data_IF_541825689238
#
_entry.id   IF_541825689238
#
_cell.length_a   1.000
_cell.length_b   1.000
_cell.length_c   1.000
_cell.angle_alpha   90.00
_cell.angle_beta   90.00
_cell.angle_gamma   90.00
#
_symmetry.space_group_name_H-M   'P 1'
#
loop_
_entity.id
_entity.type
_entity.pdbx_description
1 polymer ?
#
# COMPACT_ATOMS: atom_id res chain seq x y z
N UNK A 1 -31.60 -11.57 -19.29
CA UNK A 1 -30.55 -11.19 -18.46
C UNK A 1 -28.98 -10.76 -19.45
N UNK A 2 -28.33 -10.18 -19.41
CA UNK A 2 -27.05 -9.83 -19.44
C UNK A 2 -25.69 -10.29 -18.90
N UNK A 3 -24.83 -10.96 -19.36
CA UNK A 3 -23.87 -12.33 -18.38
C UNK A 3 -22.94 -11.50 -18.79
N UNK A 4 -21.97 -10.88 -17.52
CA UNK A 4 -20.43 -10.44 -17.55
C UNK A 4 -19.71 -11.75 -18.55
N UNK A 5 -18.52 -11.32 -18.68
CA UNK A 5 -17.25 -12.18 -19.66
C UNK A 5 -17.04 -13.23 -18.21
N UNK A 6 -16.57 -14.25 -18.74
CA UNK A 6 -16.39 -15.74 -17.80
C UNK A 6 -14.94 -14.60 -16.80
N UNK A 7 -14.25 -14.41 -17.11
CA UNK A 7 -13.08 -14.05 -16.28
C UNK A 7 -13.54 -13.44 -15.14
N UNK A 8 -14.34 -12.15 -15.61
CA UNK A 8 -15.09 -11.46 -14.90
C UNK A 8 -16.37 -12.20 -13.23
N UNK A 9 -16.92 -12.72 -14.07
CA UNK A 9 -17.82 -13.66 -13.09
C UNK A 9 -17.12 -14.48 -12.01
N UNK A 10 -15.96 -15.06 -12.60
CA UNK A 10 -14.94 -15.59 -11.94
C UNK A 10 -14.39 -15.07 -10.67
N UNK A 11 -14.96 -13.46 -10.55
CA UNK A 11 -13.62 -12.75 -9.36
C UNK A 11 -14.95 -12.42 -8.21
N UNK A 12 -14.10 -12.14 -7.21
CA UNK A 12 -14.75 -11.59 -6.25
C UNK A 12 -14.93 -10.21 -6.05
N UNK A 13 -15.84 -9.87 -5.45
CA UNK A 13 -15.69 -7.97 -5.26
C UNK A 13 -14.49 -7.88 -4.20
N UNK A 14 -13.95 -6.71 -3.93
CA UNK A 14 -13.04 -6.33 -3.51
C UNK A 14 -13.51 -6.02 -1.89
N UNK A 15 -12.73 -6.60 -0.75
CA UNK A 15 -13.52 -6.65 0.53
C UNK A 15 -13.36 -5.56 1.00
N UNK A 16 -14.20 -4.70 1.27
CA UNK A 16 -14.50 -3.03 1.67
C UNK A 16 -14.22 -3.34 3.65
N UNK A 17 -14.10 -2.46 3.58
CA UNK A 17 -13.90 -2.33 5.32
C UNK A 17 -15.38 -2.79 6.06
N UNK A 18 -15.54 -2.92 7.26
CA UNK A 18 -17.02 -3.40 7.99
C UNK A 18 -16.57 -2.22 8.66
N UNK A 19 -17.61 -1.16 9.04
CA UNK A 19 -17.71 0.04 9.69
C UNK A 19 -18.60 0.28 10.72
N UNK A 20 -19.60 -0.47 10.68
CA UNK A 20 -20.88 -0.69 11.80
C UNK A 20 -20.41 -0.82 13.28
N UNK A 21 -20.37 0.50 14.04
CA UNK A 21 -20.10 -0.40 15.77
C UNK A 21 -21.54 -0.40 16.17
N UNK A 22 -21.62 -1.26 17.41
CA UNK A 22 -22.53 -1.77 17.95
C UNK A 22 -23.64 -0.30 18.33
N UNK A 23 -24.50 -0.69 19.07
CA UNK A 23 -25.40 0.69 19.44
C UNK A 23 -24.44 1.01 20.47
N UNK A 24 -24.57 2.21 21.00
CA UNK A 24 -23.63 2.93 21.83
C UNK A 24 -22.33 2.73 22.21
N UNK A 25 -22.28 2.56 20.85
CA UNK A 25 -20.52 2.57 20.97
C UNK A 25 -20.10 3.25 20.10
N UNK A 26 -18.70 4.04 20.41
CA UNK A 26 -17.82 4.73 19.29
C UNK A 26 -17.18 3.87 18.20
N UNK A 27 -17.64 4.53 17.03
CA UNK A 27 -16.62 3.59 16.16
C UNK A 27 -15.12 3.91 16.28
N UNK A 28 -14.14 2.80 16.13
CA UNK A 28 -12.80 2.97 16.46
C UNK A 28 -12.41 2.29 15.16
N UNK A 29 -12.10 2.71 13.81
CA UNK A 29 -11.37 2.11 12.65
C UNK A 29 -10.10 2.12 12.56
N UNK A 30 -9.61 1.30 13.07
CA UNK A 30 -7.98 0.97 12.78
C UNK A 30 -7.49 -0.45 11.81
N UNK A 31 -8.39 -0.05 10.27
CA UNK A 31 -9.01 -1.45 9.76
C UNK A 31 -8.01 -0.59 8.23
N UNK A 32 -8.13 0.69 7.84
CA UNK A 32 -7.73 0.99 6.20
C UNK A 32 -6.05 1.07 6.04
N UNK A 33 -5.52 1.19 7.39
CA UNK A 33 -3.88 2.17 6.99
C UNK A 33 -4.01 3.46 6.68
N UNK A 34 -4.80 4.44 7.42
CA UNK A 34 -5.31 5.78 7.16
C UNK A 34 -4.54 6.58 7.98
N UNK A 35 -3.75 7.83 7.50
CA UNK A 35 -3.13 8.55 8.40
C UNK A 35 -3.05 9.10 9.82
N UNK A 36 -2.72 8.97 10.53
CA UNK A 36 -2.99 9.28 12.34
C UNK A 36 -3.48 10.91 12.24
N UNK A 37 -2.92 11.58 11.22
CA UNK A 37 -3.37 13.16 10.88
C UNK A 37 -3.67 13.49 9.71
N UNK A 38 -4.65 14.64 10.05
CA UNK A 38 -5.22 15.03 8.62
C UNK A 38 -4.23 15.39 7.86
N UNK A 39 -4.35 15.77 6.54
CA UNK A 39 -3.63 16.45 5.41
C UNK A 39 -2.79 17.81 6.15
N UNK A 40 -1.77 18.27 5.31
CA UNK A 40 -1.20 19.52 5.47
C UNK A 40 -2.33 20.54 5.81
N UNK A 41 -2.26 21.36 6.68
CA UNK A 41 -3.10 22.70 6.41
C UNK A 41 -2.96 23.05 5.00
N UNK A 42 -1.82 23.32 4.49
CA UNK A 42 -1.24 24.07 3.17
C UNK A 42 -2.11 22.92 1.97
N UNK A 43 -1.90 21.87 2.42
CA UNK A 43 -2.60 20.70 1.15
C UNK A 43 -4.32 21.04 1.50
N UNK A 44 -4.60 21.35 2.44
CA UNK A 44 -6.36 21.63 2.58
C UNK A 44 -6.71 22.92 2.04
N UNK A 45 -5.94 24.21 2.27
CA UNK A 45 -6.27 25.28 1.55
C UNK A 45 -5.81 24.96 0.03
N UNK A 46 -4.96 24.36 -0.61
CA UNK A 46 -4.92 24.53 -2.08
C UNK A 46 -6.13 23.40 -2.43
N UNK A 47 -6.40 22.49 -2.13
CA UNK A 47 -7.48 21.95 -2.42
C UNK A 47 -8.93 22.76 -2.11
N UNK A 48 -9.13 23.61 -1.31
CA UNK A 48 -10.68 24.35 -1.29
C UNK A 48 -10.11 25.25 -2.64
N UNK A 49 -9.18 26.32 -2.75
CA UNK A 49 -9.04 27.34 -3.08
C UNK A 49 -8.82 26.79 -5.25
N UNK A 50 -8.36 25.41 -5.28
CA UNK A 50 -8.64 24.54 -6.46
C UNK A 50 -9.94 24.51 -6.71
N UNK A 51 -11.04 23.98 -6.21
CA UNK A 51 -12.43 23.30 -6.56
C UNK A 51 -13.14 24.27 -7.19
N UNK A 52 -12.71 25.75 -6.83
CA UNK A 52 -12.93 27.47 -7.72
C UNK A 52 -13.57 27.28 -9.15
N UNK A 53 -12.46 26.48 -9.63
CA UNK A 53 -12.08 25.79 -11.19
C UNK A 53 -12.25 24.62 -11.32
N UNK A 54 -13.46 23.85 -10.49
CA UNK A 54 -13.80 22.48 -10.94
C UNK A 54 -14.86 22.56 -12.03
N UNK A 55 -15.02 23.61 -12.75
CA UNK A 55 -15.98 23.60 -13.83
C UNK A 55 -14.65 23.10 -15.08
N UNK A 56 -13.74 23.39 -15.17
CA UNK A 56 -12.70 23.28 -15.96
C UNK A 56 -12.03 21.56 -15.99
N UNK A 57 -11.41 21.14 -16.70
CA UNK A 57 -10.45 19.83 -17.03
C UNK A 57 -9.00 20.03 -15.99
N UNK A 58 -8.60 18.78 -15.08
CA UNK A 58 -7.40 19.21 -14.66
C UNK A 58 -6.12 19.05 -15.66
N UNK A 59 -4.91 19.71 -15.08
CA UNK A 59 -3.94 19.63 -16.34
C UNK A 59 -3.28 18.10 -16.24
N UNK A 60 -3.92 17.23 -17.61
CA UNK A 60 -3.93 15.82 -17.71
C UNK A 60 -2.09 15.44 -18.02
N UNK A 61 -1.26 16.79 -17.75
CA UNK A 61 0.01 15.92 -17.71
C UNK A 61 0.94 16.40 -16.44
N UNK A 62 -0.06 17.11 -15.35
CA UNK A 62 -0.24 17.14 -13.78
C UNK A 62 1.74 18.14 -13.72
N UNK A 63 1.70 18.46 -14.49
CA UNK A 63 3.05 19.54 -15.03
C UNK A 63 4.34 20.16 -13.59
N UNK A 64 3.10 20.98 -13.18
CA UNK A 64 3.53 21.59 -11.69
C UNK A 64 3.68 20.47 -10.74
N UNK A 65 3.04 19.67 -10.31
CA UNK A 65 3.46 18.66 -9.73
C UNK A 65 4.32 18.27 -9.88
N UNK A 66 4.62 17.50 -11.18
CA UNK A 66 5.45 16.71 -11.47
C UNK A 66 7.02 16.98 -11.31
N UNK A 67 7.15 18.73 -11.42
CA UNK A 67 8.56 19.39 -11.37
C UNK A 67 8.45 19.29 -9.88
N UNK A 68 7.46 19.75 -9.22
CA UNK A 68 8.10 19.43 -7.41
C UNK A 68 8.54 18.01 -7.13
N UNK A 69 8.27 17.14 -7.65
CA UNK A 69 8.42 15.81 -7.30
C UNK A 69 9.52 15.52 -7.84
N UNK A 70 9.97 16.10 -9.44
CA UNK A 70 11.34 15.31 -9.94
C UNK A 70 12.50 16.51 -8.77
N UNK A 71 12.13 17.76 -8.46
CA UNK A 71 12.85 18.21 -7.65
C UNK A 71 13.08 17.74 -6.30
N UNK A 72 12.05 17.14 -5.44
CA UNK A 72 12.72 17.02 -4.01
C UNK A 72 13.36 15.60 -4.27
N UNK A 73 13.06 14.51 -5.43
CA UNK A 73 13.78 13.04 -4.94
C UNK A 73 14.79 13.14 -6.00
N UNK A 74 15.64 14.43 -6.94
CA UNK A 74 16.14 14.36 -8.24
C UNK A 74 16.34 13.63 -9.07
N UNK A 75 15.21 13.46 -9.54
CA UNK A 75 14.92 12.25 -10.37
C UNK A 75 14.00 13.32 -11.76
N UNK A 76 14.32 12.61 -12.88
CA UNK A 76 13.57 12.80 -13.95
C UNK A 76 12.14 13.24 -13.90
N UNK A 77 11.61 14.28 -14.66
CA UNK A 77 10.30 15.08 -14.20
C UNK A 77 9.43 14.09 -15.78
N UNK A 78 9.88 13.51 -16.58
CA UNK A 78 9.82 13.34 -17.60
C UNK A 78 9.01 11.51 -17.71
N UNK A 79 9.84 11.11 -16.65
CA UNK A 79 9.90 9.43 -16.18
C UNK A 79 8.52 9.31 -14.94
N UNK A 80 7.82 10.50 -14.23
CA UNK A 80 7.11 10.40 -13.44
C UNK A 80 5.74 10.75 -14.17
N UNK A 81 4.91 9.36 -13.89
CA UNK A 81 3.55 9.37 -13.98
C UNK A 81 2.70 9.41 -12.43
N UNK A 82 1.46 10.15 -12.90
CA UNK A 82 0.62 10.25 -11.74
C UNK A 82 -0.35 9.43 -11.91
N UNK A 83 -1.17 8.68 -10.97
CA UNK A 83 -2.66 8.26 -11.12
C UNK A 83 -3.20 8.49 -10.11
N UNK A 84 -4.83 7.71 -9.84
CA UNK A 84 -5.56 8.26 -9.13
C UNK A 84 -5.52 7.11 -8.00
N UNK A 85 -4.21 7.06 -7.15
CA UNK A 85 -4.01 6.60 -6.12
C UNK A 85 -3.12 5.45 -6.95
N UNK A 86 -2.14 4.88 -6.11
CA UNK A 86 -1.17 4.01 -7.21
C UNK A 86 -1.49 2.62 -7.67
N UNK A 87 -3.25 2.61 -7.16
CA UNK A 87 -3.41 1.35 -8.06
C UNK A 87 -4.17 1.73 -9.29
N UNK A 88 -4.23 2.96 -9.80
CA UNK A 88 -4.36 3.04 -11.50
C UNK A 88 -3.28 2.83 -11.92
N UNK A 89 -2.45 3.02 -11.53
CA UNK A 89 -0.53 2.50 -12.38
C UNK A 89 -0.33 1.17 -12.37
N UNK A 90 -0.92 0.61 -11.01
CA UNK A 90 -0.36 -0.68 -10.31
C UNK A 90 -2.05 -1.69 -11.74
N UNK A 91 -3.06 -0.87 -12.14
CA UNK A 91 -3.74 -1.64 -12.97
C UNK A 91 -3.33 -1.42 -14.74
N UNK A 92 -3.00 -0.36 -15.21
CA UNK A 92 -2.18 0.22 -16.08
C UNK A 92 -1.13 -0.45 -16.58
N UNK A 93 -0.19 -0.71 -15.31
CA UNK A 93 1.05 -1.43 -15.95
C UNK A 93 0.86 -2.97 -16.32
N UNK A 94 -0.39 -3.19 -15.81
CA UNK A 94 -0.92 -5.11 -15.53
C UNK A 94 -1.28 -4.83 -16.86
N UNK A 95 -2.42 -3.96 -17.23
CA UNK A 95 -2.92 -3.82 -18.66
C UNK A 95 -1.78 -3.57 -19.49
N UNK A 96 -0.69 -2.95 -20.00
CA UNK A 96 0.14 -2.82 -20.84
C UNK A 96 1.04 -3.85 -20.76
N UNK A 97 1.47 -4.70 -19.69
CA UNK A 97 2.43 -5.73 -20.03
C UNK A 97 1.94 -7.21 -19.39
N UNK A 98 0.69 -7.26 -19.19
CA UNK A 98 0.23 -8.26 -19.36
C UNK A 98 -1.15 -8.99 -19.94
N UNK A 99 -1.63 -10.31 -20.41
CA UNK A 99 -1.92 -11.13 -21.18
C UNK A 99 -2.10 -12.39 -20.81
N UNK A 100 -3.83 -12.76 -21.06
CA UNK A 100 -3.49 -14.33 -21.07
C UNK A 100 -2.70 -15.25 -21.06
N UNK A 101 -1.17 -14.60 -22.17
CA UNK A 101 -0.46 -15.91 -22.36
C UNK A 101 0.91 -15.28 -21.05
N UNK A 102 0.68 -14.32 -19.93
CA UNK A 102 1.91 -14.71 -19.18
C UNK A 102 1.44 -14.64 -18.64
N UNK A 103 2.31 -14.51 -17.38
CA UNK A 103 1.93 -14.23 -15.44
C UNK A 103 2.55 -13.12 -14.83
N UNK A 104 2.37 -13.08 -13.76
CA UNK A 104 2.52 -12.01 -12.86
C UNK A 104 2.69 -12.44 -11.93
N UNK A 105 4.27 -12.52 -10.96
CA UNK A 105 4.71 -12.90 -10.09
C UNK A 105 4.65 -12.15 -8.94
N UNK A 106 4.25 -12.37 -7.30
CA UNK A 106 4.45 -11.83 -6.22
C UNK A 106 4.23 -12.54 -5.21
N UNK A 107 5.37 -12.09 -4.08
CA UNK A 107 5.12 -12.94 -2.59
C UNK A 107 3.44 -13.37 -2.60
N UNK A 108 3.81 -14.45 -1.49
CA UNK A 108 2.57 -15.24 -0.87
C UNK A 108 1.39 -14.38 -0.12
N UNK A 109 2.23 -13.21 0.70
CA UNK A 109 0.87 -12.72 1.51
C UNK A 109 1.17 -11.00 0.64
N UNK A 110 1.34 -10.80 -0.59
CA UNK A 110 1.19 -9.69 -1.55
C UNK A 110 -0.16 -9.00 -0.84
N UNK A 111 0.09 -7.41 -1.31
CA UNK A 111 -1.31 -6.71 -1.50
C UNK A 111 -2.09 -7.08 -2.64
N UNK A 112 -3.49 -7.15 -1.75
CA UNK A 112 -4.55 -7.78 -2.66
C UNK A 112 -4.46 -7.37 -3.94
N UNK A 113 -4.59 -5.98 -4.40
CA UNK A 113 -5.03 -5.59 -5.53
C UNK A 113 -4.15 -6.27 -6.70
N UNK A 114 -2.76 -6.46 -6.27
CA UNK A 114 -2.14 -7.16 -7.24
C UNK A 114 -2.50 -8.54 -7.87
N UNK A 115 -3.11 -9.48 -6.92
CA UNK A 115 -4.01 -10.46 -7.97
C UNK A 115 -5.11 -9.65 -8.63
N UNK A 116 -6.30 -8.55 -7.88
CA UNK A 116 -7.03 -8.29 -8.97
C UNK A 116 -6.66 -7.48 -10.39
N UNK A 117 -5.45 -6.99 -10.15
CA UNK A 117 -5.30 -6.47 -11.55
C UNK A 117 -4.67 -7.31 -12.18
N UNK A 118 -4.46 -8.84 -11.62
CA UNK A 118 -4.01 -9.92 -12.63
C UNK A 118 -5.01 -10.34 -13.36
N UNK A 119 -6.17 -10.34 -12.73
CA UNK A 119 -7.59 -11.35 -12.77
C UNK A 119 -8.16 -10.36 -13.75
N UNK A 120 -7.91 -8.85 -13.79
CA UNK A 120 -8.68 -8.01 -14.87
C UNK A 120 -7.97 -8.34 -15.91
N UNK A 121 -6.55 -8.55 -16.28
CA UNK A 121 -5.44 -8.81 -17.25
C UNK A 121 -5.58 -10.17 -18.09
N UNK A 122 -6.72 -10.88 -17.46
CA UNK A 122 -6.48 -12.38 -17.42
C UNK A 122 -5.39 -13.33 -17.46
N UNK A 123 -4.19 -12.69 -16.80
CA UNK A 123 -2.80 -12.88 -16.14
C UNK A 123 -2.80 -14.13 -15.62
N UNK A 124 -1.84 -15.18 -15.26
CA UNK A 124 -2.01 -16.19 -14.86
C UNK A 124 -1.19 -15.23 -13.14
N UNK A 125 -1.63 -15.88 -12.43
CA UNK A 125 -1.14 -14.86 -10.69
C UNK A 125 -0.01 -16.22 -10.24
N UNK A 126 0.99 -16.07 -10.00
CA UNK A 126 2.05 -16.85 -9.70
C UNK A 126 2.63 -15.93 -8.28
N UNK A 127 2.98 -17.09 -6.81
CA UNK A 127 2.90 -16.81 -5.73
C UNK A 127 4.24 -17.36 -5.76
N UNK A 128 4.95 -16.38 -4.58
CA UNK A 128 6.24 -17.36 -3.85
C UNK A 128 6.26 -17.59 -2.45
N UNK A 129 6.56 -18.30 -2.13
CA UNK A 129 6.49 -18.15 -0.27
C UNK A 129 7.19 -16.96 0.38
N UNK A 130 7.07 -16.94 1.30
CA UNK A 130 7.50 -15.99 2.07
C UNK A 130 8.15 -16.56 3.61
N UNK A 131 9.40 -16.20 3.97
CA UNK A 131 9.75 -16.37 5.27
C UNK A 131 9.54 -16.02 6.21
N UNK A 132 8.93 -16.09 7.18
CA UNK A 132 8.00 -15.42 8.53
C UNK A 132 7.24 -14.15 8.45
N UNK A 133 6.35 -14.24 7.24
CA UNK A 133 6.11 -13.15 6.36
C UNK A 133 6.91 -12.19 5.83
N UNK A 134 8.28 -12.23 5.65
CA UNK A 134 9.20 -11.45 4.71
C UNK A 134 9.63 -12.33 3.51
N UNK A 135 9.12 -11.43 2.48
CA UNK A 135 10.13 -11.35 0.98
C UNK A 135 11.04 -12.34 1.18
N UNK A 136 10.98 -13.24 0.48
CA UNK A 136 12.65 -14.13 -0.11
C UNK A 136 12.52 -13.76 -1.41
N UNK A 137 13.52 -13.55 -1.93
CA UNK A 137 14.13 -12.85 -3.25
C UNK A 137 14.77 -14.29 -3.46
N UNK A 138 15.35 -15.42 -3.02
CA UNK A 138 15.60 -16.70 -3.55
C UNK A 138 14.15 -17.57 -3.85
N UNK A 139 13.10 -17.17 -3.14
CA UNK A 139 11.69 -17.52 -3.68
C UNK A 139 11.36 -17.06 -4.98
N UNK A 140 11.29 -15.91 -5.06
CA UNK A 140 11.10 -15.09 -6.20
C UNK A 140 11.35 -15.56 -7.18
N UNK A 141 12.95 -15.53 -7.05
CA UNK A 141 13.81 -15.78 -8.32
C UNK A 141 13.47 -17.86 -8.89
N UNK A 142 13.09 -18.33 -7.61
CA UNK A 142 12.95 -19.61 -8.28
C UNK A 142 11.42 -19.92 -8.79
N UNK A 143 10.75 -19.22 -8.22
CA UNK A 143 9.40 -18.95 -8.91
C UNK A 143 8.64 -18.65 -10.28
N UNK A 144 10.33 -17.86 -11.06
CA UNK A 144 9.86 -17.25 -11.81
C UNK A 144 9.75 -18.05 -13.13
N UNK A 145 8.73 -17.75 -14.28
CA UNK A 145 8.12 -18.92 -15.26
C UNK A 145 8.66 -17.69 -16.56
N UNK A 146 9.11 -19.30 -17.93
CA UNK A 146 9.12 -18.44 -18.88
C UNK A 146 8.66 -17.30 -19.62
N UNK A 147 7.19 -17.37 -18.93
CA UNK A 147 5.96 -16.61 -19.23
C UNK A 147 5.82 -15.29 -18.04
N UNK A 148 6.94 -15.37 -17.21
CA UNK A 148 6.31 -14.56 -15.95
C UNK A 148 6.95 -12.70 -17.12
N UNK A 149 6.19 -11.96 -16.64
CA UNK A 149 6.59 -10.33 -17.55
C UNK A 149 6.09 -9.72 -16.27
N UNK A 150 5.78 -9.84 -15.18
CA UNK A 150 6.07 -8.52 -13.96
C UNK A 150 6.10 -9.07 -12.97
N UNK A 151 6.84 -8.74 -11.88
CA UNK A 151 6.85 -8.99 -10.62
C UNK A 151 7.03 -7.63 -9.95
N UNK A 152 5.78 -8.21 -8.65
CA UNK A 152 5.19 -7.02 -7.79
C UNK A 152 5.96 -7.67 -6.30
N UNK A 153 6.40 -6.38 -5.64
CA UNK A 153 6.93 -6.58 -4.32
C UNK A 153 6.64 -5.01 -3.76
N UNK A 154 5.66 -5.49 -3.10
CA UNK A 154 5.51 -3.93 -2.14
C UNK A 154 6.24 -4.03 -0.70
N UNK A 155 7.41 -2.99 -0.92
CA UNK A 155 8.55 -3.03 -0.04
C UNK A 155 8.63 -1.36 1.06
N UNK A 156 8.12 -1.00 2.24
CA UNK A 156 7.68 -2.51 2.72
C UNK A 156 6.23 -2.94 2.21
N UNK A 157 6.09 -3.86 3.34
CA UNK A 157 5.16 -5.05 2.76
C UNK A 157 3.33 -4.43 3.44
N UNK A 158 2.75 -4.51 2.36
CA UNK A 158 1.15 -5.03 3.35
C UNK A 158 0.49 -5.93 2.52
N UNK A 159 0.26 -7.19 3.67
CA UNK A 159 -0.06 -6.74 5.23
C UNK A 159 0.64 -7.24 6.34
N UNK A 160 2.42 -7.67 5.49
CA UNK A 160 3.36 -8.41 6.12
C UNK A 160 3.69 -6.91 7.32
N UNK A 161 3.68 -5.82 6.94
CA UNK A 161 4.82 -4.78 7.57
C UNK A 161 6.37 -4.72 7.59
N UNK A 162 6.71 -5.87 6.85
CA UNK A 162 7.78 -6.38 6.86
C UNK A 162 9.00 -5.35 5.76
N UNK A 163 9.88 -5.22 5.83
CA UNK A 163 10.81 -4.87 4.30
C UNK A 163 11.99 -5.76 4.20
N UNK A 164 12.45 -5.66 3.15
CA UNK A 164 13.93 -6.41 2.34
C UNK A 164 14.69 -5.02 2.32
N UNK A 165 15.92 -5.41 2.44
CA UNK A 165 17.05 -4.01 2.32
C UNK A 165 17.27 -4.04 0.93
N UNK A 166 17.73 -2.73 0.48
CA UNK A 166 18.35 -2.50 -0.99
C UNK A 166 18.67 -3.49 -0.99
N UNK A 167 19.57 -4.10 -1.06
CA UNK A 167 20.68 -4.89 -1.50
C UNK A 167 20.38 -6.49 -1.83
N UNK A 168 19.02 -6.52 -1.70
CA UNK A 168 17.87 -7.87 -1.62
C UNK A 168 17.10 -7.36 -2.55
N UNK A 169 16.66 -6.04 -3.26
CA UNK A 169 15.67 -5.49 -4.31
C UNK A 169 16.76 -5.46 -5.18
N UNK A 170 18.41 -4.87 -5.22
CA UNK A 170 19.33 -5.00 -6.19
C UNK A 170 19.64 -6.53 -6.53
N UNK A 171 19.66 -7.38 -5.84
CA UNK A 171 20.13 -8.97 -5.73
C UNK A 171 18.42 -9.83 -6.85
N UNK A 172 17.51 -9.02 -6.42
CA UNK A 172 16.30 -9.59 -7.04
C UNK A 172 16.11 -9.15 -8.40
N UNK A 173 16.71 -7.97 -8.72
CA UNK A 173 16.92 -7.44 -10.32
C UNK A 173 17.53 -7.91 -10.89
N UNK A 174 18.74 -8.13 -10.59
CA UNK A 174 20.02 -8.62 -11.00
C UNK A 174 19.73 -10.19 -11.73
N UNK A 175 18.77 -10.77 -10.52
CA UNK A 175 18.80 -12.48 -10.81
C UNK A 175 17.54 -12.63 -12.09
N UNK A 176 16.55 -11.58 -11.99
CA UNK A 176 15.61 -11.33 -12.98
C UNK A 176 15.85 -11.59 -14.56
N UNK A 177 14.97 -11.65 -15.34
CA UNK A 177 15.13 -11.55 -17.21
C UNK A 177 15.53 -10.17 -17.49
N UNK A 178 15.79 -9.77 -18.29
CA UNK A 178 15.60 -8.24 -19.24
C UNK A 178 14.43 -7.94 -19.38
N UNK A 179 13.43 -9.15 -19.81
CA UNK A 179 12.26 -8.87 -20.59
C UNK A 179 11.31 -8.87 -19.17
N UNK A 180 11.66 -8.92 -17.96
CA UNK A 180 10.92 -9.06 -16.46
C UNK A 180 10.90 -7.80 -16.17
N UNK A 181 9.20 -6.90 -16.09
CA UNK A 181 8.95 -5.63 -15.27
C UNK A 181 9.28 -5.62 -13.90
N UNK A 182 10.29 -5.12 -13.00
CA UNK A 182 10.25 -5.47 -11.76
C UNK A 182 9.37 -3.95 -11.29
N UNK A 183 8.15 -4.11 -10.56
CA UNK A 183 7.27 -3.10 -9.94
C UNK A 183 7.78 -3.19 -8.36
N UNK A 184 8.59 -2.33 -7.64
CA UNK A 184 8.47 -1.88 -6.63
C UNK A 184 7.60 -0.94 -5.72
N UNK A 185 6.25 -1.26 -4.87
CA UNK A 185 5.43 -0.61 -4.35
C UNK A 185 5.89 -0.13 -3.28
N UNK A 186 6.40 0.97 -2.95
CA UNK A 186 6.51 1.89 -1.88
C UNK A 186 5.78 2.69 -1.25
N UNK A 187 4.12 2.33 -1.20
CA UNK A 187 3.27 3.25 -0.77
C UNK A 187 3.54 3.46 0.69
N UNK A 188 3.94 2.99 1.74
CA UNK A 188 4.60 3.34 2.73
C UNK A 188 6.01 3.39 2.84
N UNK A 189 6.61 3.52 1.40
CA UNK A 189 8.08 4.14 1.81
C UNK A 189 8.85 5.45 2.68
N UNK A 190 7.88 6.69 2.80
CA UNK A 190 8.11 7.57 3.94
C UNK A 190 8.25 7.14 5.41
N UNK A 191 7.35 6.25 5.76
CA UNK A 191 7.87 5.29 7.02
C UNK A 191 9.70 4.61 7.03
N UNK A 192 9.95 4.37 5.99
CA UNK A 192 11.51 3.88 6.12
C UNK A 192 12.42 4.86 5.15
N UNK A 193 12.55 6.16 4.58
CA UNK A 193 12.89 6.54 3.95
C UNK A 193 14.62 7.13 5.11
N UNK A 194 14.29 6.70 6.27
CA UNK A 194 15.36 6.88 6.89
C UNK A 194 15.82 6.31 7.27
N UNK A 195 16.39 4.89 6.54
CA UNK A 195 17.33 4.38 6.18
C UNK A 195 18.36 4.43 5.17
N UNK A 196 17.72 5.59 4.34
CA UNK A 196 18.62 6.27 2.82
C UNK A 196 18.66 5.19 2.09
N UNK A 197 17.83 4.27 1.69
CA UNK A 197 17.93 3.39 0.73
C UNK A 197 17.01 3.48 -0.32
N UNK A 198 16.86 4.57 -0.88
CA UNK A 198 15.73 5.05 -2.23
C UNK A 198 16.37 3.98 -3.56
N UNK A 199 15.15 3.08 -4.56
CA UNK A 199 15.57 2.64 -4.94
C UNK A 199 15.17 3.26 -6.56
N UNK A 200 14.80 4.96 -5.98
CA UNK A 200 14.73 5.19 -7.78
C UNK A 200 16.12 5.06 -8.84
N UNK A 201 16.93 4.90 -8.43
CA UNK A 201 18.52 4.83 -9.60
C UNK A 201 18.08 2.86 -9.88
N UNK A 202 17.13 2.55 -9.61
CA UNK A 202 17.10 1.19 -10.34
C UNK A 202 16.26 1.15 -11.56
N UNK A 203 15.04 2.62 -11.59
CA UNK A 203 14.55 3.13 -12.70
C UNK A 203 15.43 2.50 -14.18
N UNK A 204 16.39 3.59 -14.19
CA UNK A 204 17.07 3.67 -14.63
C UNK A 204 18.28 2.79 -15.71
N UNK A 205 17.85 1.50 -14.90
CA UNK A 205 18.17 0.68 -15.77
C UNK A 205 16.98 -0.16 -16.95
N UNK A 206 16.02 0.65 -17.03
CA UNK A 206 15.24 -0.06 -18.07
C UNK A 206 14.16 -0.83 -17.74
N UNK A 207 13.82 -1.72 -16.59
CA UNK A 207 13.18 -2.81 -16.70
C UNK A 207 12.98 -2.66 -15.05
N UNK A 208 12.63 -1.53 -13.87
CA UNK A 208 12.13 -1.32 -12.91
C UNK A 208 11.18 -0.22 -13.08
N UNK A 209 9.98 0.27 -11.91
CA UNK A 209 9.11 0.61 -11.71
C UNK A 209 8.95 1.11 -10.30
N UNK A 210 8.80 2.33 -9.57
CA UNK A 210 9.06 2.33 -7.85
C UNK A 210 7.85 3.21 -8.24
N UNK A 211 6.65 2.96 -6.82
CA UNK A 211 5.47 3.49 -7.09
C UNK A 211 5.25 3.65 -5.79
N UNK A 212 4.72 5.02 -5.39
CA UNK A 212 4.54 5.76 -4.28
C UNK A 212 3.32 6.43 -4.34
N UNK A 213 2.46 7.08 -2.95
CA UNK A 213 1.57 7.25 -2.83
C UNK A 213 1.52 8.43 -1.72
N UNK A 214 0.34 9.23 -1.99
CA UNK A 214 -0.34 10.05 -1.07
C UNK A 214 -0.88 10.27 0.44
N UNK A 215 -1.56 8.63 -0.22
CA UNK A 215 -2.55 8.43 0.70
C UNK A 215 -2.53 8.20 2.27
N UNK A 216 -0.90 7.91 2.32
CA UNK A 216 -0.11 7.46 3.85
C UNK A 216 0.42 8.43 4.67
N UNK A 217 1.22 8.78 4.65
CA UNK A 217 2.50 9.62 5.03
C UNK A 217 1.72 10.97 4.92
N UNK A 218 0.88 11.55 3.81
CA UNK A 218 0.55 12.57 3.62
C UNK A 218 -0.51 12.81 4.28
N UNK A 219 -1.02 12.20 4.28
CA UNK A 219 -2.83 12.40 5.02
C UNK A 219 -3.94 12.67 3.76
N UNK A 220 -3.83 12.45 2.39
CA UNK A 220 -4.59 12.36 1.39
C UNK A 220 -4.95 11.31 0.79
N UNK A 221 -5.70 10.40 1.75
CA UNK A 221 -6.32 8.74 1.19
C UNK A 221 -7.62 9.19 -0.11
N UNK A 222 -8.16 10.20 0.74
CA UNK A 222 -9.57 10.87 0.04
C UNK A 222 -9.37 11.71 -1.07
N UNK A 223 -7.99 11.93 -1.70
CA UNK A 223 -7.59 12.57 -2.72
C UNK A 223 -7.14 12.17 -3.99
N UNK A 224 -7.18 10.88 -3.16
CA UNK A 224 -7.01 9.94 -4.29
C UNK A 224 -6.08 9.80 -5.52
N UNK A 225 -4.86 10.41 -4.74
CA UNK A 225 -3.19 10.90 -5.73
C UNK A 225 -2.12 9.62 -4.89
N UNK A 226 -1.66 9.24 -6.22
CA UNK A 226 -0.29 8.52 -6.05
C UNK A 226 0.57 8.74 -7.32
N UNK A 227 1.76 8.70 -7.35
CA UNK A 227 2.66 8.59 -8.69
C UNK A 227 3.69 7.28 -8.57
N UNK A 228 4.40 7.51 -9.66
CA UNK A 228 5.79 6.19 -9.60
C UNK A 228 6.85 7.26 -10.68
N UNK A 229 7.54 6.28 -10.72
CA UNK A 229 9.18 6.51 -11.62
C UNK A 229 9.25 5.29 -12.40
N UNK A 230 8.81 6.00 -13.75
CA UNK A 230 9.25 4.80 -14.68
C UNK A 230 10.08 4.93 -15.80
N UNK A 231 10.59 3.92 -16.51
CA UNK A 231 11.46 4.02 -17.85
C UNK A 231 11.24 4.52 -18.66
N UNK A 232 11.19 5.44 -19.65
CA UNK A 232 10.56 6.23 -20.62
C UNK A 232 9.41 5.06 -21.53
N UNK A 233 10.27 3.88 -21.94
CA UNK A 233 9.50 3.68 -23.01
C UNK A 233 8.31 2.72 -21.83
N UNK A 234 8.22 2.16 -20.58
CA UNK A 234 7.04 2.02 -20.08
C UNK A 234 5.98 2.83 -19.67
N UNK A 235 6.69 3.96 -19.64
CA UNK A 235 5.75 5.29 -19.20
C UNK A 235 4.79 6.00 -20.77
N UNK A 236 5.89 5.37 -21.99
CA UNK A 236 4.96 5.91 -23.16
C UNK A 236 3.36 4.96 -23.46
N UNK A 237 3.95 3.18 -22.64
CA UNK A 237 2.90 2.69 -23.44
C UNK A 237 1.68 2.55 -22.34
N UNK A 238 1.95 3.07 -20.61
CA UNK A 238 1.77 3.08 -19.43
C UNK A 238 -0.24 4.61 -20.03
N UNK A 239 0.99 5.19 -20.50
CA UNK A 239 -0.32 6.30 -21.21
C UNK A 239 -1.23 6.38 -22.39
N UNK A 240 -1.00 5.25 -22.71
CA UNK A 240 -2.44 4.71 -23.49
C UNK A 240 -3.19 4.25 -23.17
N UNK A 241 -3.17 3.54 -21.91
CA UNK A 241 -4.20 2.57 -21.21
C UNK A 241 -4.90 3.60 -19.71
N UNK A 242 -4.19 4.50 -19.47
CA UNK A 242 -4.49 5.61 -18.49
C UNK A 242 -5.16 6.14 -18.95
N UNK A 243 -6.55 6.68 -18.06
CA UNK A 243 -7.60 7.65 -18.53
C UNK A 243 -7.02 9.00 -18.39
N UNK A 244 -7.19 9.91 -19.42
CA UNK A 244 -6.65 11.25 -19.41
C UNK A 244 -7.97 12.16 -18.21
N UNK A 245 -6.94 13.23 -18.10
CA UNK A 245 -7.48 14.10 -16.53
C UNK A 245 -7.91 13.13 -15.58
N UNK A 246 -7.11 11.79 -14.99
CA UNK A 246 -7.21 11.16 -13.95
C UNK A 246 -7.68 11.67 -12.65
N UNK A 247 -6.67 12.59 -12.01
CA UNK A 247 -6.89 12.91 -10.45
C UNK A 247 -7.33 15.02 -10.40
N UNK A 248 -8.22 14.60 -10.51
CA UNK A 248 -8.63 15.96 -9.89
C UNK A 248 -7.77 17.49 -9.58
N UNK A 249 -8.51 18.38 -9.80
CA UNK A 249 -7.83 19.80 -9.69
C UNK A 249 -7.35 19.84 -8.23
N UNK A 250 -8.63 19.91 -7.26
CA UNK A 250 -8.50 19.61 -5.97
C UNK A 250 -6.95 18.51 -5.54
N UNK A 251 -7.25 17.37 -5.98
CA UNK A 251 -6.29 16.68 -5.66
C UNK A 251 -4.74 16.92 -6.34
N UNK A 252 -4.62 17.29 -7.42
CA UNK A 252 -3.34 17.57 -7.76
C UNK A 252 -2.65 18.92 -7.36
N UNK A 253 -3.58 20.15 -6.65
CA UNK A 253 -3.19 21.15 -6.15
C UNK A 253 -2.68 20.26 -4.58
N UNK A 254 -3.43 19.62 -4.24
CA UNK A 254 -3.29 19.13 -2.64
C UNK A 254 -2.31 18.58 -2.31
N UNK A 255 -1.82 17.57 -3.00
CA UNK A 255 -0.49 16.54 -3.50
C UNK A 255 0.87 17.33 -3.94
N UNK A 256 0.57 18.64 -4.65
CA UNK A 256 1.80 19.43 -5.15
C UNK A 256 2.05 20.48 -3.85
N UNK A 257 0.81 20.80 -2.79
CA UNK A 257 0.83 21.62 -1.66
C UNK A 257 1.61 20.76 -0.50
N UNK A 258 1.29 19.25 -0.20
CA UNK A 258 1.68 18.40 0.40
C UNK A 258 3.14 18.14 0.66
N UNK A 259 3.82 17.97 -0.81
CA UNK A 259 5.33 17.19 -1.27
C UNK A 259 6.27 18.44 -0.66
N UNK A 260 5.56 20.26 -1.05
CA UNK A 260 6.28 20.86 -0.29
C UNK A 260 6.11 21.28 0.84
N UNK A 261 5.84 20.56 1.57
CA UNK A 261 5.72 20.81 3.11
C UNK A 261 6.04 19.38 3.87
N UNK A 262 7.06 19.42 3.51
CA UNK A 262 7.84 18.05 4.21
C UNK A 262 8.01 18.03 5.60
N UNK A 263 8.18 19.64 6.85
CA UNK A 263 8.33 19.08 7.70
C UNK A 263 6.82 18.50 8.56
N UNK A 264 5.60 18.72 7.91
CA UNK A 264 4.74 18.27 8.19
C UNK A 264 4.58 16.64 8.24
N UNK A 265 4.91 16.29 6.66
CA UNK A 265 5.07 14.88 6.48
C UNK A 265 5.87 14.02 7.47
N UNK A 266 7.33 14.83 8.10
CA UNK A 266 8.35 13.79 8.39
C UNK A 266 7.70 14.19 10.15
N UNK A 267 7.08 14.84 10.28
CA UNK A 267 6.30 15.09 11.88
C UNK A 267 5.33 13.93 12.09
N UNK A 268 4.65 13.75 11.04
CA UNK A 268 3.25 12.69 11.02
C UNK A 268 4.06 11.48 10.85
N UNK A 269 5.29 11.06 10.12
CA UNK A 269 5.84 9.99 10.29
C UNK A 269 6.80 9.20 11.49
N UNK A 270 7.00 10.81 12.06
CA UNK A 270 8.04 10.72 13.34
C UNK A 270 6.66 9.81 14.88
N UNK A 271 5.39 10.75 14.71
CA UNK A 271 4.81 10.60 15.49
C UNK A 271 4.01 8.92 15.63
N UNK A 272 3.80 8.86 14.16
CA UNK A 272 3.53 7.39 13.70
C UNK A 272 4.49 6.41 14.18
N UNK A 273 5.48 6.29 14.06
CA UNK A 273 6.41 5.62 14.12
C UNK A 273 6.73 5.46 16.14
N UNK A 274 6.66 6.52 16.17
CA UNK A 274 6.90 6.20 18.06
C UNK A 274 5.82 5.23 18.64
N UNK A 275 4.30 6.17 18.22
CA UNK A 275 3.19 5.05 18.64
C UNK A 275 3.13 3.68 18.26
N UNK A 276 3.74 3.66 16.69
CA UNK A 276 3.94 2.30 16.68
C UNK A 276 4.88 1.18 17.40
N UNK A 277 6.11 1.47 17.46
CA UNK A 277 6.96 1.42 18.14
C UNK A 277 6.82 1.05 19.82
N UNK A 278 5.73 2.00 20.48
CA UNK A 278 4.97 1.61 21.66
C UNK A 278 4.37 0.43 21.74
N UNK A 279 2.88 0.46 20.58
CA UNK A 279 1.90 -0.51 20.75
C UNK A 279 2.60 -1.78 20.24
N UNK A 280 3.74 -1.94 19.61
CA UNK A 280 4.66 -2.73 19.44
C UNK A 280 4.87 -3.76 21.07
N UNK A 281 5.60 -2.97 21.71
CA UNK A 281 6.28 -2.87 22.63
C UNK A 281 4.98 -3.65 23.92
N UNK A 282 4.04 -3.05 23.99
CA UNK A 282 3.09 -3.67 24.75
C UNK A 282 2.45 -4.72 24.57
N UNK A 283 2.22 -4.93 23.50
CA UNK A 283 1.62 -6.16 22.96
C UNK A 283 2.77 -7.13 23.10
N UNK A 284 3.71 -7.48 22.85
CA UNK A 284 4.85 -7.67 23.13
C UNK A 284 4.73 -8.68 24.52
N UNK A 285 5.23 -7.84 25.70
CA UNK A 285 4.75 -7.60 26.80
C UNK A 285 3.97 -8.44 27.79
N UNK A 286 2.42 -8.49 26.63
CA UNK A 286 1.47 -9.01 27.40
C UNK A 286 1.47 -10.33 26.37
N UNK A 287 2.92 -10.78 25.95
CA UNK A 287 2.59 -12.49 24.67
C UNK A 287 1.94 -12.27 23.50
N UNK A 288 2.01 -11.71 22.89
CA UNK A 288 1.32 -10.91 21.40
C UNK A 288 2.75 -11.50 20.68
N UNK A 289 2.12 -12.09 19.48
CA UNK A 289 3.62 -12.20 18.55
C UNK A 289 2.89 -11.26 17.51
N UNK A 290 4.04 -10.14 17.70
CA UNK A 290 3.97 -8.82 16.64
C UNK A 290 5.32 -8.59 16.22
N UNK A 291 5.55 -8.33 14.56
CA UNK A 291 6.36 -8.79 13.87
C UNK A 291 6.98 -6.81 13.99
N UNK A 292 8.38 -6.74 13.62
CA UNK A 292 8.67 -5.78 13.03
C UNK A 292 8.27 -5.09 12.02
N UNK A 293 8.00 -3.92 11.74
CA UNK A 293 6.73 -2.80 10.98
C UNK A 293 7.84 -1.85 10.89
N UNK A 294 7.42 -1.72 9.37
CA UNK A 294 8.39 -0.09 8.84
C UNK A 294 6.74 0.55 8.05
N UNK A 295 6.14 0.57 8.43
CA UNK A 295 4.37 1.27 8.13
C UNK A 295 3.97 1.57 8.94
N UNK A 296 2.39 1.92 8.62
CA UNK A 296 1.86 2.80 9.43
C UNK A 296 0.18 1.93 10.08
N UNK A 297 0.65 0.74 9.87
CA UNK A 297 0.28 -0.48 11.16
C UNK A 297 1.31 -1.49 11.36
N UNK A 298 0.24 -2.51 12.57
CA UNK A 298 1.26 -3.96 12.60
C UNK A 298 0.37 -5.07 12.25
N UNK A 299 0.99 -6.17 12.48
CA UNK A 299 0.71 -7.50 12.14
C UNK A 299 0.50 -8.04 13.20
N UNK A 300 -0.78 -8.12 14.22
CA UNK A 300 -0.82 -9.03 15.38
C UNK A 300 -0.97 -10.65 14.68
N UNK A 301 -0.26 -11.76 14.84
CA UNK A 301 -0.16 -12.97 15.03
C UNK A 301 -0.72 -13.69 15.84
N UNK A 302 -1.87 -15.37 15.69
CA UNK A 302 -2.29 -15.83 16.88
C UNK A 302 -1.97 -16.94 16.45
N UNK A 303 -2.16 -18.41 17.48
CA UNK A 303 -1.55 -19.64 17.03
C UNK A 303 -2.58 -20.25 16.30
N UNK A 304 -3.57 -19.61 15.90
CA UNK A 304 -4.58 -20.14 14.54
C UNK A 304 -5.89 -19.29 14.30
N UNK A 305 -6.47 -19.64 13.15
CA UNK A 305 -7.59 -18.75 12.95
C UNK A 305 -8.70 -18.51 14.08
N UNK A 306 -8.85 -19.68 14.62
CA UNK A 306 -10.03 -19.34 15.30
C UNK A 306 -9.37 -18.17 16.35
N UNK A 307 -8.21 -18.41 16.98
CA UNK A 307 -8.17 -16.88 18.42
C UNK A 307 -8.19 -15.51 17.61
N UNK A 308 -7.25 -15.61 16.27
CA UNK A 308 -7.57 -14.62 15.50
C UNK A 308 -8.96 -13.80 15.40
N UNK A 309 -10.25 -14.92 15.04
CA UNK A 309 -11.31 -14.66 15.15
C UNK A 309 -12.06 -14.27 16.45
N UNK A 310 -11.72 -14.81 17.40
CA UNK A 310 -12.04 -14.40 18.54
C UNK A 310 -11.58 -13.04 19.33
N UNK A 311 -10.71 -12.69 19.00
CA UNK A 311 -10.03 -11.57 19.31
C UNK A 311 -10.74 -10.33 18.73
N UNK A 312 -10.90 -10.60 17.24
CA UNK A 312 -11.70 -10.04 16.39
C UNK A 312 -12.79 -9.22 17.05
N UNK A 313 -13.75 -10.55 17.40
CA UNK A 313 -15.05 -10.81 17.74
C UNK A 313 -14.76 -9.38 19.06
N UNK A 314 -14.07 -9.62 20.18
CA UNK A 314 -14.12 -8.93 21.00
C UNK A 314 -14.08 -7.36 21.18
N UNK A 315 -13.28 -7.51 19.84
CA UNK A 315 -12.78 -5.70 19.72
C UNK A 315 -14.11 -5.19 19.11
N UNK A 316 -14.44 -5.55 18.48
CA UNK A 316 -15.96 -5.59 17.38
C UNK A 316 -17.05 -4.92 18.18
N UNK A 317 -17.02 -5.82 19.43
CA UNK A 317 -18.06 -6.05 20.67
C UNK A 317 -18.00 -4.49 21.50
N UNK A 318 -16.88 -4.12 21.38
CA UNK A 318 -16.20 -2.64 21.65
C UNK A 318 -16.23 -1.35 20.74
N UNK A 319 -16.20 -1.44 19.59
CA UNK A 319 -16.59 -0.67 18.49
C UNK A 319 -15.32 -0.78 17.66
N UNK A 320 -14.17 -1.67 18.32
CA UNK A 320 -12.87 -1.31 17.63
C UNK A 320 -12.72 -2.62 16.48
N UNK A 321 -12.63 -1.82 14.89
CA UNK A 321 -12.45 -2.81 14.15
C UNK A 321 -11.05 -2.54 13.55
N UNK A 322 -10.23 -3.62 13.09
CA UNK A 322 -9.03 -4.13 12.98
C UNK A 322 -9.56 -4.79 11.57
N UNK A 323 -8.13 -5.24 10.87
CA UNK A 323 -8.38 -5.88 9.39
C UNK A 323 -8.19 -7.59 9.87
N UNK A 324 -8.87 -8.01 9.21
CA UNK A 324 -8.62 -9.57 9.22
C UNK A 324 -7.93 -9.52 7.89
N UNK A 325 -6.66 -10.79 8.17
CA UNK A 325 -5.52 -10.73 6.78
C UNK A 325 -5.80 -12.01 6.25
N UNK A 326 -7.54 -12.79 5.95
CA UNK A 326 -7.42 -14.18 5.65
C UNK A 326 -7.69 -14.26 3.96
N UNK A 327 -7.64 -12.76 3.53
CA UNK A 327 -7.87 -12.67 1.86
C UNK A 327 -6.44 -12.70 1.29
N UNK A 328 -5.35 -12.57 2.43
CA UNK A 328 -3.83 -12.16 2.05
C UNK A 328 -3.06 -13.31 2.53
N UNK A 329 -4.15 -14.93 2.55
CA UNK A 329 -3.37 -15.81 2.99
C UNK A 329 -3.00 -16.13 4.64
N UNK A 330 -3.65 -15.16 5.28
CA UNK A 330 -3.14 -15.10 6.56
C UNK A 330 -4.31 -14.80 7.56
N UNK A 331 -5.22 -16.35 7.82
CA UNK A 331 -6.10 -16.04 8.34
C UNK A 331 -6.09 -15.82 10.09
N UNK A 332 -4.39 -16.30 10.47
CA UNK A 332 -4.51 -16.07 12.01
C UNK A 332 -3.99 -15.01 12.53
N UNK A 333 -3.85 -13.72 11.44
CA UNK A 333 -3.53 -12.62 11.86
C UNK A 333 -4.71 -11.24 11.48
N UNK A 334 -4.52 -10.82 12.21
CA UNK A 334 -4.67 -8.79 12.27
C UNK A 334 -3.86 -7.67 12.15
N UNK A 335 -4.61 -7.12 10.97
CA UNK A 335 -3.80 -5.87 10.61
C UNK A 335 -3.84 -4.90 11.44
N UNK A 336 -3.36 -3.83 12.56
CA UNK A 336 -4.06 -2.45 13.44
C UNK A 336 -3.12 -1.65 12.74
N UNK A 337 -3.80 -0.75 11.90
CA UNK A 337 -3.31 0.95 11.63
C UNK A 337 -2.75 1.43 13.47
N UNK A 338 -2.08 2.16 12.76
CA UNK A 338 -1.56 3.09 14.37
C UNK A 338 -2.34 4.47 13.91
N UNK A 339 -3.46 4.41 14.87
CA UNK A 339 -4.17 5.91 15.46
C UNK A 339 -3.51 6.39 16.58
N UNK A 340 -4.70 7.25 17.06
CA UNK A 340 -4.54 7.84 18.29
C UNK A 340 -3.79 7.35 19.27
N UNK A 341 -3.11 7.39 20.22
CA UNK A 341 -2.88 7.12 21.38
C UNK A 341 -4.01 6.49 21.94
N UNK A 342 -5.21 7.33 22.55
CA UNK A 342 -6.38 7.02 23.05
C UNK A 342 -6.54 5.67 22.64
N UNK A 343 -7.27 6.08 21.11
CA UNK A 343 -7.70 4.53 20.31
C UNK A 343 -6.51 3.43 20.35
N UNK A 344 -5.01 2.78 20.42
CA UNK A 344 -4.73 2.55 20.44
C UNK A 344 -4.74 1.82 21.94
N UNK A 345 -4.05 2.53 23.03
CA UNK A 345 -4.43 2.35 24.70
C UNK A 345 -5.66 1.37 24.61
N UNK A 346 -7.07 1.97 24.35
CA UNK A 346 -8.13 1.16 24.23
C UNK A 346 -8.42 -0.14 23.36
N UNK A 347 -7.52 0.03 22.27
CA UNK A 347 -7.37 -1.62 21.42
C UNK A 347 -6.59 -2.50 22.32
N UNK A 348 -5.62 -2.12 23.12
CA UNK A 348 -4.81 -3.05 23.56
C UNK A 348 -5.08 -3.27 25.05
N UNK A 349 -6.27 -2.37 25.24
CA UNK A 349 -6.34 -2.85 26.82
C UNK A 349 -7.73 -4.23 26.45
N UNK A 350 -8.37 -4.17 25.29
CA UNK A 350 -9.83 -4.99 25.05
C UNK A 350 -8.60 -6.49 24.95
N UNK A 351 -7.90 -6.22 24.05
CA UNK A 351 -6.73 -7.81 23.69
C UNK A 351 -6.31 -8.29 25.29
N UNK A 352 -5.86 -7.24 25.85
CA UNK A 352 -4.93 -7.93 27.08
C UNK A 352 -6.24 -8.52 27.91
N UNK A 353 -7.08 -8.52 28.27
CA UNK A 353 -8.66 -8.69 28.75
C UNK A 353 -8.95 -10.12 28.26
N UNK A 354 -8.93 -10.12 27.00
CA UNK A 354 -9.33 -11.27 26.01
C UNK A 354 -8.61 -12.49 26.18
N UNK A 355 -7.30 -11.81 26.00
CA UNK A 355 -6.33 -13.02 26.36
C UNK A 355 -6.16 -13.83 27.95
N UNK A 356 -6.42 -12.80 28.72
CA UNK A 356 -6.65 -13.17 30.14
C UNK A 356 -7.81 -14.50 30.37
N UNK A 357 -8.96 -13.94 29.23
CA UNK A 357 -10.13 -14.85 29.64
C UNK A 357 -9.73 -16.00 28.32
N UNK A 358 -9.35 -16.16 27.81
CA UNK A 358 -8.72 -17.44 26.97
C UNK A 358 -7.61 -18.25 27.92
N UNK A 359 -7.24 -17.78 28.45
CA UNK A 359 -6.15 -18.90 29.24
C UNK A 359 -6.48 -19.04 30.72
N UNK A 360 -7.67 -19.01 30.63
CA UNK A 360 -9.07 -19.34 31.83
C UNK A 360 -10.13 -20.44 31.65
#
# INVERSE_FOLDING_TARGET
MTKPVPHISAMSPYALAELNAPAGKRLISLSQNESLHPPSPHAIRAAADAVRNAHLYPDPEWADFRQVLAQLHDIPAEGILCGNGSMELIASLTHAFADAKNAILAPAHAYPFFRTAAQLAQARFDIAPEDNCSVSVDALLAAVQPDTRLVFVANPGNPTSTRVPRSELLRLRNGLRDDILLVIDEAYGEFSDHLNEPMFDLVKRGNTVVLRTFSKAYGLAGMRVGWGLFPEHVAHEIRKVMNPNNISVAGQAAARAAILDQDYMSETVHMTSALRLQVTRQLRDHGFDVAESFTNFILIRFANPEMAQSADAALRAEGVFLRPQGGAGLPHCLRMTIGSSEDLEFSVSILKRWKQEEMT
#
